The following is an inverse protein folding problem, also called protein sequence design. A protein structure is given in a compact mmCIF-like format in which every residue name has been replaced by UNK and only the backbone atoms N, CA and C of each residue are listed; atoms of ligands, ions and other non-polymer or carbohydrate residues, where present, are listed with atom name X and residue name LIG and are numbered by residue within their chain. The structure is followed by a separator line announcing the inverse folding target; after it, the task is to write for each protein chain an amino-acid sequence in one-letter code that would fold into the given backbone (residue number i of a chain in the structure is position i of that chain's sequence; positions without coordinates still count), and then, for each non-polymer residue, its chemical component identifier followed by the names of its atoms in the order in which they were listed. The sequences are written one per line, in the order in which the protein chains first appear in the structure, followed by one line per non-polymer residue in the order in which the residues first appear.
data_IF_600365659645
#
_entry.id   IF_600365659645
#
_cell.length_a   1.000
_cell.length_b   1.000
_cell.length_c   1.000
_cell.angle_alpha   90.00
_cell.angle_beta   90.00
_cell.angle_gamma   90.00
#
_symmetry.space_group_name_H-M   'P 1'
#
loop_
_entity.id
_entity.type
_entity.pdbx_description
1 polymer ?
#
# COMPACT_ATOMS: atom_id res chain seq x y z
N UNK A 1 -21.89 37.08 -23.72
CA UNK A 1 -21.38 35.62 -22.82
C UNK A 1 -20.38 35.43 -22.10
N UNK A 2 -20.46 35.44 -20.88
CA UNK A 2 -19.58 35.44 -19.82
C UNK A 2 -18.65 34.50 -20.25
N UNK A 3 -17.61 34.85 -20.48
CA UNK A 3 -16.18 33.96 -20.36
C UNK A 3 -16.24 33.23 -18.61
N UNK A 4 -16.25 32.39 -18.42
CA UNK A 4 -16.32 32.12 -16.78
C UNK A 4 -14.71 31.58 -16.51
N UNK A 5 -14.30 32.68 -16.25
CA UNK A 5 -12.70 32.75 -15.77
C UNK A 5 -12.82 31.48 -14.93
N UNK A 6 -11.89 30.23 -15.52
CA UNK A 6 -11.27 28.80 -14.98
C UNK A 6 -9.75 29.89 -13.86
N UNK A 7 -10.62 29.57 -12.66
CA UNK A 7 -9.89 30.04 -11.65
C UNK A 7 -8.81 28.94 -11.50
N UNK A 8 -7.56 30.02 -11.63
CA UNK A 8 -6.40 28.58 -11.70
C UNK A 8 -6.34 28.05 -10.44
N UNK A 9 -6.50 26.91 -10.45
CA UNK A 9 -5.99 26.02 -9.19
C UNK A 9 -4.81 26.08 -8.85
N UNK A 10 -4.41 26.48 -7.83
CA UNK A 10 -2.88 26.30 -7.19
C UNK A 10 -2.97 25.31 -6.11
N UNK A 11 -1.31 25.34 -5.44
CA UNK A 11 -0.92 24.54 -4.64
C UNK A 11 -1.20 25.01 -3.38
N UNK A 12 -1.59 23.95 -2.35
CA UNK A 12 -2.49 24.57 -1.01
C UNK A 12 -3.89 24.81 -0.73
N UNK A 13 -4.23 24.82 -2.34
CA UNK A 13 -5.92 25.12 -1.93
C UNK A 13 -6.69 24.10 -1.70
N UNK A 14 -7.66 23.95 -0.90
CA UNK A 14 -8.47 23.49 -0.51
C UNK A 14 -10.05 23.56 -1.43
N UNK A 15 -10.37 22.52 -1.95
CA UNK A 15 -11.44 22.38 -2.87
C UNK A 15 -12.33 21.25 -2.74
N UNK A 16 -13.78 21.63 -2.76
CA UNK A 16 -15.07 20.66 -2.04
C UNK A 16 -14.94 20.14 -3.62
N UNK A 17 -14.57 18.53 -3.93
CA UNK A 17 -14.46 17.76 -4.94
C UNK A 17 -15.79 16.54 -4.52
N UNK A 18 -16.72 16.37 -5.99
CA UNK A 18 -16.92 14.94 -6.22
C UNK A 18 -16.27 13.77 -7.15
N UNK A 19 -16.33 12.86 -6.19
CA UNK A 19 -15.17 11.71 -6.75
C UNK A 19 -16.05 11.45 -7.80
N UNK A 20 -15.95 11.24 -8.95
CA UNK A 20 -16.61 10.71 -10.14
C UNK A 20 -16.13 8.83 -10.50
N UNK A 21 -14.90 8.61 -10.19
CA UNK A 21 -14.03 7.39 -10.83
C UNK A 21 -13.09 7.35 -9.92
N UNK A 22 -12.31 6.19 -10.37
CA UNK A 22 -10.67 5.84 -10.03
C UNK A 22 -9.56 6.12 -11.52
N UNK A 23 -8.94 6.46 -11.18
CA UNK A 23 -7.85 6.10 -12.05
C UNK A 23 -7.04 5.26 -11.60
N UNK A 24 -5.82 4.88 -12.88
CA UNK A 24 -5.34 3.44 -12.48
C UNK A 24 -4.22 3.90 -11.53
N UNK A 25 -4.07 3.05 -10.19
CA UNK A 25 -3.26 3.35 -9.11
C UNK A 25 -4.07 3.62 -7.99
N UNK A 26 -5.47 3.62 -8.01
CA UNK A 26 -6.41 4.02 -7.13
C UNK A 26 -6.71 5.26 -6.31
N UNK A 27 -6.37 6.43 -7.22
CA UNK A 27 -6.49 7.83 -6.77
C UNK A 27 -8.20 7.92 -7.40
N UNK A 28 -8.95 8.57 -6.30
CA UNK A 28 -9.96 9.20 -7.20
C UNK A 28 -9.56 10.34 -8.04
N UNK A 29 -10.87 10.19 -9.54
CA UNK A 29 -10.92 11.46 -10.28
C UNK A 29 -12.37 12.19 -9.68
N UNK A 30 -11.75 13.89 -9.72
CA UNK A 30 -13.01 14.86 -9.72
C UNK A 30 -12.59 16.03 -10.89
N UNK A 31 -13.35 16.14 -11.54
CA UNK A 31 -13.47 17.13 -12.10
C UNK A 31 -13.89 18.52 -11.88
N UNK A 32 -13.16 19.76 -11.49
CA UNK A 32 -13.63 20.87 -11.26
C UNK A 32 -12.93 21.58 -12.13
N UNK A 33 -14.12 22.74 -12.68
CA UNK A 33 -14.81 23.18 -14.00
C UNK A 33 -13.41 22.68 -15.36
N UNK A 34 -13.56 21.86 -15.67
CA UNK A 34 -13.37 20.65 -16.51
C UNK A 34 -12.02 20.39 -16.49
N UNK A 35 -11.45 20.94 -15.68
CA UNK A 35 -10.11 20.40 -15.24
C UNK A 35 -9.90 19.14 -13.95
N UNK A 36 -8.57 18.15 -14.41
CA UNK A 36 -9.02 16.58 -13.64
C UNK A 36 -7.99 16.98 -12.90
N UNK A 37 -8.55 16.74 -11.40
CA UNK A 37 -7.71 16.52 -10.35
C UNK A 37 -7.62 14.71 -9.63
N UNK A 38 -6.76 14.26 -9.02
CA UNK A 38 -6.18 12.88 -8.59
C UNK A 38 -6.39 13.21 -7.51
N UNK A 39 -7.33 12.46 -6.60
CA UNK A 39 -7.39 13.00 -5.42
C UNK A 39 -6.66 11.09 -4.02
N UNK A 40 -5.81 11.25 -4.22
CA UNK A 40 -4.89 10.15 -2.69
C UNK A 40 -6.28 10.26 -1.86
N UNK A 41 -6.98 8.81 -1.63
CA UNK A 41 -7.82 8.30 -1.04
C UNK A 41 -8.68 8.23 -0.55
N UNK A 42 -9.35 9.06 -2.02
CA UNK A 42 -10.64 9.24 -2.14
C UNK A 42 -11.22 8.18 -3.49
N UNK A 43 -12.89 7.95 -2.99
CA UNK A 43 -13.26 7.24 -3.53
C UNK A 43 -14.73 6.90 -4.56
N UNK A 44 -15.37 6.94 -5.21
CA UNK A 44 -16.62 7.41 -6.22
C UNK A 44 -17.82 7.28 -5.66
N UNK A 45 -18.29 8.39 -5.66
CA UNK A 45 -19.32 8.92 -5.13
C UNK A 45 -18.95 9.66 -3.91
N UNK A 46 -17.77 10.10 -3.61
CA UNK A 46 -17.54 10.60 -2.14
C UNK A 46 -18.13 12.36 -2.48
N UNK A 47 -18.14 12.98 -1.78
CA UNK A 47 -17.80 14.01 -1.75
C UNK A 47 -16.43 14.43 -0.65
N UNK A 48 -15.89 15.04 -1.08
CA UNK A 48 -14.59 15.46 -0.03
C UNK A 48 -14.02 17.05 -0.01
N UNK A 49 -13.32 17.48 1.02
CA UNK A 49 -12.81 18.48 0.91
C UNK A 49 -11.37 17.87 1.17
N UNK A 50 -10.42 18.58 -0.11
CA UNK A 50 -9.40 18.01 -0.43
C UNK A 50 -8.46 18.97 -0.70
N UNK A 51 -7.05 18.96 -0.34
CA UNK A 51 -6.15 19.84 -0.13
C UNK A 51 -5.05 19.61 -1.57
N UNK A 52 -4.99 20.44 -2.59
CA UNK A 52 -4.13 20.64 -4.11
C UNK A 52 -2.61 20.22 -3.36
N UNK A 53 -2.47 19.06 -3.63
CA UNK A 53 -0.80 18.93 -2.99
C UNK A 53 0.45 19.28 -4.10
N UNK A 54 -0.22 19.57 -5.24
CA UNK A 54 0.76 19.80 -6.52
C UNK A 54 -0.27 19.85 -7.84
N UNK A 55 0.21 20.92 -8.25
CA UNK A 55 -0.51 21.52 -9.81
C UNK A 55 0.14 21.29 -10.99
N UNK A 56 0.12 20.24 -12.34
CA UNK A 56 1.08 20.36 -13.50
C UNK A 56 -0.35 21.03 -14.61
N UNK A 57 0.43 21.00 -15.53
CA UNK A 57 0.18 21.78 -16.87
C UNK A 57 -1.37 21.14 -16.90
N UNK A 58 -1.99 19.73 -17.12
CA UNK A 58 -2.76 19.05 -17.74
C UNK A 58 -4.01 18.63 -16.58
N UNK A 59 -3.23 18.28 -15.21
CA UNK A 59 -4.53 18.22 -14.11
C UNK A 59 -3.32 18.44 -12.83
N UNK A 60 -4.00 18.57 -11.53
CA UNK A 60 -3.68 18.23 -10.13
C UNK A 60 -3.97 17.02 -9.47
N UNK A 61 -2.76 17.16 -8.67
CA UNK A 61 -2.80 15.84 -7.13
C UNK A 61 -3.16 16.42 -5.96
N UNK A 62 -4.05 16.04 -5.42
CA UNK A 62 -4.56 16.36 -4.12
C UNK A 62 -4.90 15.21 -3.32
N UNK A 63 -5.17 15.49 -1.72
CA UNK A 63 -5.25 14.66 -0.91
C UNK A 63 -6.55 15.26 -0.42
N UNK A 64 -6.86 13.62 0.41
CA UNK A 64 -8.59 13.67 1.21
C UNK A 64 -8.09 14.67 2.39
N UNK A 65 -8.62 15.61 2.98
CA UNK A 65 -8.66 16.11 4.44
C UNK A 65 -10.12 15.66 5.02
N UNK A 66 -10.96 15.74 4.42
CA UNK A 66 -12.34 15.42 5.31
C UNK A 66 -13.70 15.00 4.26
N UNK A 67 -14.05 13.75 4.74
CA UNK A 67 -14.95 13.04 3.85
C UNK A 67 -16.69 13.73 4.33
N UNK A 68 -16.66 14.53 3.39
CA UNK A 68 -17.85 15.42 3.85
C UNK A 68 -19.34 15.13 3.37
N UNK A 69 -18.89 13.79 2.68
CA UNK A 69 -20.15 12.68 2.16
C UNK A 69 -20.14 11.35 1.62
N UNK A 70 -20.59 10.03 2.48
CA UNK A 70 -19.54 9.06 2.28
C UNK A 70 -20.15 8.41 0.81
N UNK A 71 -19.57 7.58 0.58
CA UNK A 71 -20.04 6.65 -0.88
C UNK A 71 -20.59 5.49 -0.41
N UNK A 72 -21.80 5.38 -1.17
CA UNK A 72 -22.05 3.83 -0.98
C UNK A 72 -21.48 2.76 -1.01
N UNK A 73 -20.50 2.83 -1.61
CA UNK A 73 -19.46 1.45 -2.09
C UNK A 73 -18.26 1.80 -0.72
N UNK A 74 -18.40 2.79 -0.03
CA UNK A 74 -17.70 2.31 1.05
C UNK A 74 -17.84 1.58 1.89
N UNK A 75 -16.28 0.68 2.27
CA UNK A 75 -16.66 0.18 3.60
C UNK A 75 -15.12 0.55 4.46
N UNK A 76 -15.23 -0.28 5.59
CA UNK A 76 -14.40 -0.18 6.55
C UNK A 76 -13.31 -1.24 6.45
N UNK A 77 -11.64 -1.05 6.22
CA UNK A 77 -10.73 -1.26 6.08
C UNK A 77 -10.52 -2.18 6.64
N UNK A 78 -10.18 -3.74 6.78
CA UNK A 78 -9.83 -4.46 7.72
C UNK A 78 -8.37 -4.69 8.29
N UNK A 79 -7.47 -4.09 7.60
CA UNK A 79 -5.87 -4.05 7.76
C UNK A 79 -6.16 -2.35 8.47
N UNK A 80 -5.32 -2.55 9.93
CA UNK A 80 -5.18 -1.37 10.56
C UNK A 80 -4.64 -0.24 10.24
N UNK A 81 -3.35 -0.75 9.20
CA UNK A 81 -2.44 -0.18 8.53
C UNK A 81 -2.29 0.98 6.70
N UNK A 82 -3.85 0.48 6.89
CA UNK A 82 -4.18 0.60 5.58
C UNK A 82 -4.51 2.19 5.68
N UNK A 83 -4.15 3.03 4.53
CA UNK A 83 -4.00 4.23 4.42
C UNK A 83 -2.27 4.80 4.36
N UNK A 84 -1.58 3.81 5.12
CA UNK A 84 -0.28 4.79 5.80
C UNK A 84 0.63 3.23 5.09
N UNK A 85 -0.12 2.16 4.89
CA UNK A 85 0.94 1.40 4.24
C UNK A 85 0.84 1.34 2.86
N UNK A 86 1.79 1.61 1.93
CA UNK A 86 1.98 1.04 0.34
C UNK A 86 1.30 -0.20 -0.08
N UNK A 87 0.84 -1.19 0.76
CA UNK A 87 0.30 -2.56 0.28
C UNK A 87 -1.16 -3.02 -0.35
N UNK A 88 -1.72 -1.42 0.50
CA UNK A 88 -3.51 -1.65 -0.13
C UNK A 88 -3.28 -0.10 -0.70
N UNK A 89 -4.37 -0.43 -1.89
CA UNK A 89 -4.86 1.11 -2.34
C UNK A 89 -6.66 1.31 -2.08
N UNK A 90 -7.14 -0.03 -1.89
CA UNK A 90 -8.42 0.12 -2.29
C UNK A 90 -9.31 -0.71 -1.34
N UNK A 91 -8.49 -1.27 -0.04
CA UNK A 91 -9.88 -2.10 1.13
C UNK A 91 -10.99 -0.70 1.60
N UNK A 92 -10.93 -0.13 1.54
CA UNK A 92 -12.19 1.26 1.94
C UNK A 92 -13.36 1.10 0.76
N UNK A 93 -13.09 0.18 -0.58
CA UNK A 93 -14.00 -0.32 -1.16
C UNK A 93 -14.65 -1.20 -1.64
N UNK A 94 -15.65 -1.26 -1.73
CA UNK A 94 -16.60 -2.88 -1.85
C UNK A 94 -16.18 -3.62 -2.85
N UNK A 95 -15.96 -4.73 -2.61
CA UNK A 95 -15.16 -5.66 -3.40
C UNK A 95 -16.00 -5.49 -4.89
N UNK A 96 -17.23 -5.71 -4.89
CA UNK A 96 -17.81 -5.51 -6.80
C UNK A 96 -17.76 -4.29 -7.23
N UNK A 97 -17.51 -3.43 -6.42
CA UNK A 97 -17.27 -2.17 -7.00
C UNK A 97 -15.45 -2.13 -7.66
N UNK A 98 -14.45 -2.73 -6.46
CA UNK A 98 -13.49 -2.78 -7.22
C UNK A 98 -13.78 -3.50 -8.43
N UNK A 99 -14.14 -4.60 -8.56
CA UNK A 99 -14.08 -5.58 -9.81
C UNK A 99 -14.99 -4.86 -11.39
N UNK A 100 -15.73 -4.11 -10.81
CA UNK A 100 -16.10 -2.82 -11.54
C UNK A 100 -15.16 -2.00 -12.47
N UNK A 101 -14.70 -1.28 -11.35
CA UNK A 101 -13.62 -0.16 -12.09
C UNK A 101 -12.37 -1.03 -12.46
N UNK A 102 -12.29 -2.14 -11.94
CA UNK A 102 -10.80 -2.61 -12.97
C UNK A 102 -11.54 -3.07 -14.21
N UNK A 103 -12.61 -3.75 -14.17
CA UNK A 103 -13.25 -3.96 -15.72
C UNK A 103 -13.22 -2.23 -16.83
N UNK A 104 -13.30 -1.15 -16.34
CA UNK A 104 -13.50 -0.19 -16.62
C UNK A 104 -12.35 0.50 -17.26
N UNK A 105 -11.32 -0.12 -16.50
CA UNK A 105 -9.59 0.18 -16.65
C UNK A 105 -9.29 -0.64 -17.93
N UNK A 106 -9.54 -1.52 -17.86
CA UNK A 106 -9.76 -2.33 -18.93
C UNK A 106 -9.88 -1.61 -20.41
N UNK A 107 -11.28 -1.36 -20.66
CA UNK A 107 -12.54 -1.03 -21.07
C UNK A 107 -11.63 0.71 -21.69
N UNK A 108 -11.36 1.38 -20.70
CA UNK A 108 -10.84 2.50 -20.66
C UNK A 108 -9.36 2.75 -21.79
N UNK A 109 -8.39 1.51 -21.34
CA UNK A 109 -7.66 1.09 -21.75
C UNK A 109 -7.55 0.86 -23.45
N UNK A 110 -8.25 -0.46 -23.69
CA UNK A 110 -8.85 -0.45 -24.73
C UNK A 110 -8.91 0.69 -26.31
N UNK A 111 -9.68 1.64 -25.59
CA UNK A 111 -10.77 2.50 -26.58
C UNK A 111 -9.67 3.97 -26.72
N UNK A 112 -8.81 4.28 -25.72
CA UNK A 112 -8.48 5.61 -25.32
C UNK A 112 -7.00 5.63 -25.86
N UNK A 113 -6.19 4.51 -25.55
CA UNK A 113 -5.07 4.13 -25.86
C UNK A 113 -4.61 3.14 -27.14
N UNK A 114 -5.76 1.92 -27.19
CA UNK A 114 -5.76 0.94 -28.21
C UNK A 114 -5.96 1.17 -29.21
N UNK A 115 -7.08 2.79 -29.23
CA UNK A 115 -7.79 3.02 -30.48
C UNK A 115 -8.65 1.73 -30.80
N UNK A 116 -8.67 0.69 -30.24
CA UNK A 116 -9.95 -0.14 -30.44
C UNK A 116 -11.60 0.41 -30.22
N UNK A 117 -12.66 0.20 -30.79
CA UNK A 117 -13.73 0.82 -31.10
C UNK A 117 -14.06 0.47 -29.77
N UNK A 118 -16.32 0.42 -29.58
CA UNK A 118 -16.92 -0.39 -29.26
C UNK A 118 -15.87 -1.60 -28.65
N UNK A 119 -15.96 -2.22 -27.38
CA UNK A 119 -15.65 -3.45 -27.14
C UNK A 119 -16.12 -4.35 -25.84
N UNK A 120 -16.89 -4.99 -26.21
CA UNK A 120 -17.74 -6.10 -24.69
C UNK A 120 -16.03 -6.69 -24.23
N UNK A 121 -15.94 -6.07 -23.05
CA UNK A 121 -15.14 -6.67 -22.01
C UNK A 121 -15.92 -7.31 -20.94
N UNK A 122 -15.61 -8.86 -20.83
CA UNK A 122 -16.53 -9.27 -19.57
C UNK A 122 -16.27 -9.06 -18.51
N UNK A 123 -17.23 -8.86 -17.53
CA UNK A 123 -17.54 -9.08 -15.99
C UNK A 123 -15.77 -9.41 -15.23
N UNK A 124 -15.07 -8.54 -14.51
CA UNK A 124 -13.21 -9.08 -13.79
C UNK A 124 -13.98 -10.40 -13.06
N UNK A 125 -13.32 -11.64 -13.17
CA UNK A 125 -13.44 -12.51 -12.54
C UNK A 125 -12.79 -12.44 -11.22
N UNK A 126 -13.88 -13.13 -9.94
CA UNK A 126 -13.76 -12.18 -8.88
C UNK A 126 -11.97 -13.27 -8.18
N UNK A 127 -11.72 -13.21 -7.40
CA UNK A 127 -10.31 -13.87 -6.70
C UNK A 127 -11.12 -14.91 -5.57
N UNK A 128 -11.34 -16.47 -5.30
CA UNK A 128 -11.63 -16.63 -4.56
C UNK A 128 -11.91 -16.29 -3.17
N UNK A 129 -10.30 -15.71 -2.72
CA UNK A 129 -9.91 -15.05 -1.54
C UNK A 129 -9.00 -13.49 -1.73
N UNK A 130 -10.35 -13.05 -0.92
CA UNK A 130 -9.85 -11.15 -0.81
C UNK A 130 -8.96 -10.94 -0.19
N UNK A 131 -8.95 -11.71 0.78
CA UNK A 131 -7.51 -11.62 2.12
C UNK A 131 -6.67 -12.92 2.10
N UNK A 132 -5.28 -12.46 2.59
CA UNK A 132 -4.46 -14.02 2.48
C UNK A 132 -3.99 -14.67 1.63
N UNK A 133 -4.40 -13.65 0.21
CA UNK A 133 -4.00 -14.80 -0.94
C UNK A 133 -2.73 -14.40 -1.39
N UNK A 134 -1.78 -13.71 -0.91
CA UNK A 134 -0.45 -13.71 -1.02
C UNK A 134 0.33 -14.71 -0.42
N UNK A 135 1.14 -15.50 -1.76
CA UNK A 135 1.91 -16.56 -1.74
C UNK A 135 3.23 -16.20 -0.82
N UNK A 136 4.05 -14.98 -1.42
CA UNK A 136 5.16 -14.19 -1.14
C UNK A 136 5.04 -12.86 -0.74
N UNK A 137 5.86 -12.30 0.25
CA UNK A 137 5.81 -11.00 0.07
C UNK A 137 7.67 -10.64 0.72
N UNK A 138 7.82 -9.98 0.28
CA UNK A 138 8.74 -8.84 0.87
C UNK A 138 8.65 -7.53 1.92
N UNK A 139 9.59 -7.84 3.23
CA UNK A 139 9.41 -6.60 4.16
C UNK A 139 10.66 -6.16 4.21
N UNK A 140 10.78 -4.84 4.00
CA UNK A 140 11.87 -4.01 4.04
C UNK A 140 12.39 -3.77 5.74
N UNK A 141 14.01 -3.92 6.06
CA UNK A 141 14.08 -3.20 6.85
C UNK A 141 14.79 -1.89 6.92
N UNK A 142 14.32 -1.27 7.84
CA UNK A 142 15.32 0.27 8.10
C UNK A 142 15.26 0.90 9.04
N UNK A 143 16.84 2.17 8.94
CA UNK A 143 17.09 3.04 9.69
C UNK A 143 15.50 4.21 9.75
N UNK A 144 14.70 4.19 9.13
CA UNK A 144 13.84 5.13 8.94
C UNK A 144 11.82 4.71 8.75
N UNK A 145 11.89 4.25 10.15
CA UNK A 145 10.51 4.29 10.65
C UNK A 145 9.50 5.57 9.81
N UNK A 146 8.13 5.04 9.42
CA UNK A 146 7.78 6.15 9.31
C UNK A 146 6.78 5.84 10.73
N UNK A 147 6.68 7.24 11.79
CA UNK A 147 5.87 7.48 12.71
C UNK A 147 4.60 8.38 12.18
N UNK A 148 3.55 7.52 12.98
CA UNK A 148 2.13 8.74 13.55
C UNK A 148 2.25 9.93 14.02
N UNK A 149 1.47 10.44 13.86
CA UNK A 149 1.13 11.71 15.30
C UNK A 149 0.97 11.02 16.53
N UNK A 150 1.47 11.10 17.88
CA UNK A 150 0.81 9.95 18.92
C UNK A 150 1.51 8.87 18.95
N UNK A 151 2.47 8.39 18.18
CA UNK A 151 3.10 7.37 18.48
C UNK A 151 3.94 7.62 19.20
N UNK A 152 4.49 6.16 20.11
CA UNK A 152 5.67 6.34 21.07
C UNK A 152 6.76 6.66 20.10
N UNK A 153 8.07 7.07 20.83
CA UNK A 153 8.95 7.07 20.90
C UNK A 153 9.66 5.44 20.53
N UNK A 154 9.71 5.15 18.86
CA UNK A 154 10.04 4.24 18.36
C UNK A 154 11.51 3.93 18.21
N UNK A 155 12.54 3.07 18.29
CA UNK A 155 13.45 2.95 18.01
C UNK A 155 14.09 3.27 16.19
N UNK A 156 14.84 4.04 16.05
CA UNK A 156 15.16 3.92 14.09
C UNK A 156 15.35 2.61 13.61
N UNK A 157 14.62 1.58 13.99
CA UNK A 157 14.28 0.71 13.24
C UNK A 157 13.66 0.16 13.30
N UNK A 158 12.90 -0.34 11.63
CA UNK A 158 11.41 -0.67 10.93
C UNK A 158 11.87 -2.00 10.57
N UNK A 159 10.61 -2.90 10.81
CA UNK A 159 10.38 -4.42 9.45
C UNK A 159 9.36 -3.56 8.90
N UNK A 160 8.81 -3.83 7.41
CA UNK A 160 7.59 -3.40 7.33
C UNK A 160 7.86 -3.56 5.31
N UNK A 161 6.75 -2.57 5.44
CA UNK A 161 6.62 -1.63 3.78
C UNK A 161 6.46 -0.69 3.41
N UNK A 162 6.89 -0.17 2.25
CA UNK A 162 7.34 1.27 2.46
C UNK A 162 5.71 1.80 2.64
N UNK A 163 5.67 3.34 3.29
CA UNK A 163 4.43 4.47 3.45
C UNK A 163 4.32 4.35 2.35
N UNK A 164 2.55 4.64 1.55
CA UNK A 164 2.41 5.31 0.75
C UNK A 164 3.19 6.63 0.09
N UNK A 165 3.27 6.64 -1.10
CA UNK A 165 4.17 8.03 -1.56
C UNK A 165 5.22 8.31 -0.95
N UNK A 166 6.09 7.26 0.07
CA UNK A 166 7.16 7.74 0.18
C UNK A 166 8.21 6.17 0.61
N UNK A 167 9.21 6.00 -0.24
CA UNK A 167 10.06 4.78 -0.26
C UNK A 167 11.12 4.68 0.61
N UNK A 168 11.66 5.95 1.21
CA UNK A 168 12.78 6.08 2.09
C UNK A 168 11.91 6.20 3.75
N UNK A 169 10.84 5.44 3.84
CA UNK A 169 9.86 5.47 5.09
C UNK A 169 9.61 4.12 4.95
N UNK A 170 9.52 3.39 5.82
CA UNK A 170 8.98 2.03 6.26
C UNK A 170 7.59 1.75 7.42
N UNK A 171 6.47 1.73 7.43
CA UNK A 171 5.46 0.98 8.09
C UNK A 171 5.87 -0.36 8.86
N UNK A 172 6.46 -0.03 10.17
CA UNK A 172 6.30 -0.98 11.31
C UNK A 172 5.20 -2.01 10.98
N UNK A 173 4.60 -3.33 10.49
CA UNK A 173 3.31 -3.96 10.40
C UNK A 173 3.71 -4.71 10.88
N UNK A 174 2.29 -5.06 12.23
CA UNK A 174 2.01 -5.80 13.28
C UNK A 174 0.96 -7.36 12.62
N UNK A 175 0.71 -6.30 11.57
CA UNK A 175 -0.30 -7.64 10.95
C UNK A 175 -0.45 -7.33 9.13
N UNK A 176 -0.82 -8.47 8.59
CA UNK A 176 -1.01 -8.11 6.76
C UNK A 176 -1.87 -8.94 6.47
N UNK A 177 -3.17 -8.45 6.27
CA UNK A 177 -3.83 -9.07 5.79
C UNK A 177 -3.73 -9.36 4.33
N UNK A 178 -2.83 -9.40 3.90
CA UNK A 178 -2.68 -9.99 2.16
C UNK A 178 -1.72 -11.30 2.18
N UNK A 179 -1.29 -11.45 3.53
CA UNK A 179 -0.42 -12.92 3.60
C UNK A 179 -1.03 -13.59 4.77
N UNK A 180 -1.28 -15.10 5.04
CA UNK A 180 -1.47 -15.72 5.81
C UNK A 180 -1.66 -15.01 7.79
N UNK A 181 -1.80 -15.67 8.21
CA UNK A 181 -1.85 -14.91 9.44
C UNK A 181 -0.67 -14.98 10.68
N UNK A 182 -0.16 -15.92 10.17
CA UNK A 182 1.33 -16.55 11.15
C UNK A 182 2.45 -15.36 10.64
N UNK A 183 2.62 -14.89 9.26
CA UNK A 183 3.37 -14.09 9.22
C UNK A 183 3.28 -12.64 10.11
N UNK A 184 2.06 -12.42 10.99
CA UNK A 184 2.42 -11.24 12.34
C UNK A 184 3.41 -11.69 13.10
N UNK A 185 3.20 -13.14 13.59
CA UNK A 185 4.20 -13.65 14.15
C UNK A 185 5.94 -13.45 13.68
N UNK A 186 5.79 -13.91 12.88
CA UNK A 186 7.28 -13.78 12.57
C UNK A 186 8.00 -13.03 12.06
N UNK A 187 6.65 -11.91 11.67
CA UNK A 187 7.12 -10.50 11.46
C UNK A 187 7.79 -9.92 13.16
N UNK A 188 7.14 -10.21 13.70
CA UNK A 188 7.37 -9.67 15.59
C UNK A 188 8.90 -10.46 15.88
N UNK A 189 8.84 -11.63 15.79
CA UNK A 189 10.20 -12.57 16.04
C UNK A 189 11.48 -11.91 15.39
N UNK A 190 11.35 -11.41 13.79
CA UNK A 190 12.33 -11.31 13.11
C UNK A 190 12.64 -9.55 13.74
N UNK A 191 12.18 -8.90 14.03
CA UNK A 191 11.80 -7.78 14.01
C UNK A 191 12.42 -7.38 15.72
N UNK A 192 12.38 -8.42 16.38
CA UNK A 192 12.74 -7.88 18.25
C UNK A 192 14.39 -9.06 17.90
N UNK A 193 14.54 -9.73 17.22
CA UNK A 193 15.87 -10.62 17.49
C UNK A 193 16.69 -9.53 16.63
N UNK A 194 16.13 -9.22 15.46
CA UNK A 194 17.01 -8.44 14.60
C UNK A 194 17.70 -7.17 15.05
N UNK A 195 16.49 -6.49 16.28
CA UNK A 195 16.54 -5.04 16.79
C UNK A 195 17.93 -5.71 18.19
N UNK A 196 17.75 -6.50 18.88
CA UNK A 196 18.58 -7.55 19.93
C UNK A 196 20.04 -7.17 19.80
N UNK A 197 20.06 -7.51 18.43
CA UNK A 197 21.44 -7.75 17.99
C UNK A 197 22.33 -7.07 17.50
N UNK A 198 21.82 -5.53 18.08
CA UNK A 198 22.33 -4.54 17.90
C UNK A 198 22.94 -4.05 16.85
N UNK A 199 22.94 -4.82 15.76
CA UNK A 199 23.33 -4.90 14.26
C UNK A 199 22.41 -3.49 13.78
N UNK A 200 22.41 -2.85 12.81
CA UNK A 200 21.82 -1.82 12.20
C UNK A 200 20.98 -2.38 10.67
N UNK A 201 19.84 -1.69 10.78
CA UNK A 201 18.67 -2.32 9.59
C UNK A 201 19.88 -1.25 8.41
N UNK A 202 19.85 -1.82 7.09
CA UNK A 202 20.31 -1.35 6.36
C UNK A 202 19.95 -0.10 5.53
N UNK A 203 20.35 0.96 5.59
CA UNK A 203 20.04 2.17 4.91
C UNK A 203 19.92 2.58 3.53
N UNK A 204 18.91 3.04 2.45
CA UNK A 204 19.06 2.86 1.24
C UNK A 204 19.39 4.67 0.44
N UNK A 205 20.22 4.80 1.65
CA UNK A 205 20.61 6.56 1.60
C UNK A 205 22.27 6.25 1.44
N UNK A 206 22.30 5.97 2.89
CA UNK A 206 24.14 5.36 3.12
C UNK A 206 25.39 4.53 2.31
N UNK A 207 23.85 3.59 2.17
CA UNK A 207 24.38 1.81 1.51
C UNK A 207 25.27 1.21 2.65
N UNK A 208 24.64 1.35 3.78
CA UNK A 208 25.22 0.95 5.13
C UNK A 208 24.63 0.16 5.91
N UNK A 209 25.17 -0.25 7.04
CA UNK A 209 24.20 -1.79 7.92
C UNK A 209 23.39 -2.93 7.35
N UNK A 210 23.48 -3.78 8.46
CA UNK A 210 22.89 -5.72 8.25
C UNK A 210 21.98 -5.79 7.27
N UNK A 211 20.49 -5.73 8.15
CA UNK A 211 19.35 -6.29 8.00
C UNK A 211 18.83 -5.34 6.66
N UNK A 212 18.69 -6.32 5.49
CA UNK A 212 18.30 -5.53 4.53
C UNK A 212 16.57 -6.14 4.16
N UNK A 213 16.76 -7.37 3.96
CA UNK A 213 14.51 -7.97 3.65
C UNK A 213 14.76 -8.83 4.50
N UNK A 214 12.92 -9.27 4.98
CA UNK A 214 12.99 -10.97 5.45
C UNK A 214 12.05 -10.72 4.19
N UNK A 215 12.00 -11.87 3.57
CA UNK A 215 11.22 -12.36 2.23
C UNK A 215 10.67 -13.88 3.06
N UNK A 216 9.31 -13.98 2.99
CA UNK A 216 8.64 -15.00 3.63
C UNK A 216 7.51 -15.35 2.11
N UNK A 217 8.07 -16.94 2.05
CA UNK A 217 6.46 -18.18 1.03
C UNK A 217 6.23 -18.93 1.76
N UNK A 218 4.66 -18.92 1.33
CA UNK A 218 3.99 -20.05 1.91
C UNK A 218 3.32 -20.43 0.28
N UNK A 219 4.05 -21.99 0.47
CA UNK A 219 2.59 -23.12 -0.52
C UNK A 219 1.75 -22.81 -0.20
N UNK A 220 0.76 -22.22 -0.14
CA UNK A 220 -1.00 -22.79 -0.36
C UNK A 220 -1.50 -23.45 -0.11
N UNK A 221 -1.21 -24.70 -1.04
CA UNK A 221 -1.84 -26.01 -1.36
C UNK A 221 -1.11 -27.30 -0.39
N UNK A 222 0.27 -26.73 0.31
CA UNK A 222 1.27 -28.02 0.96
C UNK A 222 1.62 -27.11 2.47
N UNK A 223 0.83 -25.99 2.57
CA UNK A 223 1.38 -25.25 3.99
C UNK A 223 3.07 -25.38 4.21
N UNK A 224 3.59 -25.58 3.25
CA UNK A 224 5.09 -25.80 3.50
C UNK A 224 5.37 -23.71 3.23
N UNK A 225 6.80 -23.60 4.47
CA UNK A 225 7.22 -21.88 4.76
C UNK A 225 8.58 -22.04 4.21
N UNK A 226 8.90 -21.36 3.51
CA UNK A 226 10.28 -20.98 3.44
C UNK A 226 10.61 -19.27 3.77
N UNK A 227 10.98 -18.86 4.74
CA UNK A 227 11.58 -17.91 5.17
C UNK A 227 13.26 -17.54 4.64
N UNK A 228 13.31 -16.69 4.16
CA UNK A 228 14.54 -16.32 3.47
C UNK A 228 15.44 -14.30 4.28
N UNK A 229 15.96 -14.26 4.99
CA UNK A 229 17.03 -13.19 5.49
C UNK A 229 17.95 -12.38 4.86
N UNK A 230 17.56 -11.76 4.06
CA UNK A 230 18.58 -10.86 3.21
C UNK A 230 19.32 -10.37 4.33
N UNK A 231 21.13 -10.37 4.68
CA UNK A 231 21.93 -9.35 5.05
C UNK A 231 22.85 -9.03 3.90
N UNK A 232 23.46 -7.63 3.93
CA UNK A 232 24.83 -7.51 3.71
C UNK A 232 26.16 -8.22 4.03
N UNK A 233 26.41 -9.23 4.69
CA UNK A 233 27.55 -10.05 4.96
C UNK A 233 26.71 -11.61 5.82
N UNK A 234 27.30 -12.54 5.15
CA UNK A 234 27.18 -13.88 6.09
C UNK A 234 27.89 -13.69 7.21
N UNK A 235 26.71 -14.24 8.46
CA UNK A 235 27.03 -14.43 9.32
C UNK A 235 25.99 -15.57 10.19
N UNK A 236 26.46 -16.33 10.06
CA UNK A 236 25.46 -18.57 10.12
C UNK A 236 25.08 -18.07 11.88
N UNK A 237 26.38 -18.09 12.63
CA UNK A 237 26.19 -17.57 14.50
C UNK A 237 25.11 -17.21 14.88
N UNK A 238 25.39 -15.97 13.82
CA UNK A 238 23.93 -15.17 14.55
C UNK A 238 22.58 -15.31 14.14
N UNK A 239 22.68 -15.79 12.76
CA UNK A 239 21.37 -16.25 12.10
C UNK A 239 21.05 -17.70 12.89
N UNK A 240 21.78 -18.51 13.09
CA UNK A 240 20.96 -20.04 13.83
C UNK A 240 20.37 -19.69 15.14
N UNK A 241 20.29 -19.29 15.90
CA UNK A 241 19.39 -18.93 17.15
C UNK A 241 18.51 -18.37 16.50
N UNK A 242 17.85 -17.32 16.08
CA UNK A 242 16.64 -17.11 14.65
C UNK A 242 16.38 -18.11 14.15
N UNK A 243 17.06 -18.76 13.63
CA UNK A 243 16.53 -20.09 12.70
C UNK A 243 15.63 -20.74 13.29
N UNK A 244 16.50 -21.44 14.76
CA UNK A 244 15.57 -22.31 15.45
C UNK A 244 14.30 -21.95 16.07
N UNK A 245 14.51 -20.83 16.66
CA UNK A 245 12.86 -19.74 16.80
C UNK A 245 11.98 -20.10 15.74
N UNK A 246 12.34 -19.18 14.43
CA UNK A 246 11.69 -19.78 13.02
C UNK A 246 10.90 -21.32 12.83
N UNK A 247 11.90 -22.05 13.20
CA UNK A 247 11.21 -23.39 13.08
C UNK A 247 9.96 -23.65 14.53
N UNK A 248 10.25 -23.16 15.50
CA UNK A 248 8.97 -23.67 16.36
C UNK A 248 7.89 -22.96 16.13
N UNK A 249 7.78 -21.42 15.52
CA UNK A 249 7.13 -20.67 14.83
C UNK A 249 6.14 -21.01 13.71
N UNK A 250 7.28 -21.65 12.88
CA UNK A 250 6.50 -22.53 11.58
C UNK A 250 6.84 -23.70 11.32
N UNK A 251 5.89 -24.62 12.31
CA UNK A 251 5.91 -26.49 11.61
C UNK A 251 5.95 -26.13 10.40
N UNK A 252 5.76 -25.54 9.52
CA UNK A 252 6.11 -26.01 8.40
C UNK A 252 7.19 -25.34 7.64
N UNK A 253 8.02 -25.09 8.01
CA UNK A 253 9.26 -24.34 7.43
C UNK A 253 10.23 -25.55 6.90
N UNK A 254 10.40 -25.50 5.98
CA UNK A 254 11.40 -26.00 5.31
C UNK A 254 12.74 -25.40 4.98
N UNK A 255 13.90 -25.81 4.91
CA UNK A 255 14.90 -25.82 4.57
C UNK A 255 15.32 -25.17 3.03
#
# INVERSE_FOLDING_TARGET
MTETETRSITRGEELELEIEDLAYGGNGVARHNGFVIFVDGAIPGQRVRALVTRRKKAYAEARVLEVLQKSPWQVEPRCKHFGSCGGCRLQHLSYDKQLEVKRQQVVDALQRIGGVGEVDVEPTLASPDQYFYRNKMEFSFSDRPWREEGDEEVPDFALGLHRRGRFDKIVNLDECWLQAPETAAVLKEVRDFAFASGLPPYSNTTHEGFWRFLVLRRGVNTGQWMVNIVTTEERPDLLEPLTQRLRELLPGLRS
#
